data_IF_173923779090
#
_entry.id   IF_173923779090
#
_cell.length_a   1.000
_cell.length_b   1.000
_cell.length_c   1.000
_cell.angle_alpha   90.00
_cell.angle_beta   90.00
_cell.angle_gamma   90.00
#
_symmetry.space_group_name_H-M   'P 1'
#
loop_
_entity.id
_entity.type
_entity.pdbx_description
1 polymer ?
#
# COMPACT_ATOMS: atom_id res chain seq x y z
N UNK A 1 -31.07 -19.65 -16.46
CA UNK A 1 -29.56 -19.20 -16.18
C UNK A 1 -29.01 -18.72 -15.40
N UNK A 2 -28.31 -19.74 -14.08
CA UNK A 2 -28.38 -19.41 -12.94
C UNK A 2 -27.04 -18.53 -12.84
N UNK A 3 -27.06 -17.68 -12.23
CA UNK A 3 -25.96 -16.51 -11.99
C UNK A 3 -25.52 -17.06 -10.36
N UNK A 4 -24.42 -18.04 -10.22
CA UNK A 4 -23.68 -18.58 -9.02
C UNK A 4 -23.35 -17.47 -8.03
N UNK A 5 -23.82 -17.36 -7.20
CA UNK A 5 -23.39 -16.48 -5.78
C UNK A 5 -21.57 -16.60 -5.93
N UNK A 6 -21.05 -15.72 -5.70
CA UNK A 6 -19.44 -15.67 -5.41
C UNK A 6 -19.25 -14.21 -5.31
N UNK A 7 -19.87 -13.06 -4.39
CA UNK A 7 -19.48 -11.68 -3.82
C UNK A 7 -18.80 -12.18 -2.64
N UNK A 8 -17.48 -11.86 -2.84
CA UNK A 8 -16.29 -12.46 -1.72
C UNK A 8 -16.27 -11.42 -1.23
N UNK A 9 -16.92 -10.86 0.02
CA UNK A 9 -16.69 -9.75 1.01
C UNK A 9 -15.73 -9.74 1.38
N UNK A 10 -14.69 -9.13 1.19
CA UNK A 10 -13.02 -8.45 1.73
C UNK A 10 -13.72 -8.72 3.45
N UNK A 11 -13.12 -9.58 3.86
CA UNK A 11 -13.70 -9.52 5.13
C UNK A 11 -12.47 -8.65 6.12
N UNK A 12 -12.93 -7.77 6.52
CA UNK A 12 -12.14 -6.67 7.05
C UNK A 12 -12.54 -6.95 8.88
N UNK A 13 -10.77 -7.84 9.19
CA UNK A 13 -10.96 -7.93 10.56
C UNK A 13 -11.01 -6.59 11.04
N UNK A 14 -12.23 -6.07 11.67
CA UNK A 14 -12.59 -4.96 12.90
C UNK A 14 -12.04 -5.79 14.05
N UNK A 15 -11.08 -4.93 14.67
CA UNK A 15 -10.51 -5.41 16.25
C UNK A 15 -11.40 -5.00 17.07
N UNK A 16 -12.40 -5.77 17.66
CA UNK A 16 -13.02 -5.14 18.44
C UNK A 16 -12.27 -4.32 19.73
N UNK A 17 -13.02 -3.18 19.89
CA UNK A 17 -12.04 -2.58 21.50
C UNK A 17 -12.82 -3.18 22.82
N UNK A 18 -11.52 -3.83 22.55
CA UNK A 18 -11.90 -4.44 24.24
C UNK A 18 -11.96 -3.88 25.49
N UNK A 19 -13.33 -4.05 26.60
CA UNK A 19 -13.29 -3.47 28.08
C UNK A 19 -12.22 -3.44 28.71
N UNK A 20 -11.57 -1.95 29.17
CA UNK A 20 -11.10 -2.04 30.39
C UNK A 20 -11.15 -3.23 31.34
N UNK A 21 -10.00 -3.60 31.85
CA UNK A 21 -9.70 -4.47 32.88
C UNK A 21 -8.77 -3.98 33.71
N UNK A 22 -9.42 -3.66 34.93
CA UNK A 22 -8.23 -3.23 35.66
C UNK A 22 -7.25 -3.92 36.07
N UNK A 23 -5.54 -4.14 36.13
CA UNK A 23 -5.37 -5.03 36.93
C UNK A 23 -3.81 -4.07 37.49
N UNK A 24 -3.84 -3.77 38.43
CA UNK A 24 -2.56 -3.08 39.13
C UNK A 24 -2.21 -3.41 40.34
N UNK A 25 -0.84 -3.97 40.40
CA UNK A 25 -0.02 -4.90 41.48
C UNK A 25 0.14 -6.27 40.66
N UNK A 26 1.86 -5.90 40.12
CA UNK A 26 2.81 -6.60 40.41
C UNK A 26 3.64 -7.04 38.62
N UNK A 27 4.50 -5.37 38.52
CA UNK A 27 5.48 -5.23 37.31
C UNK A 27 6.14 -4.18 36.98
N UNK A 28 6.93 -4.05 38.80
CA UNK A 28 8.01 -2.52 38.64
C UNK A 28 9.35 -2.91 38.24
N UNK A 29 9.99 -4.42 38.18
CA UNK A 29 11.22 -4.69 38.05
C UNK A 29 11.37 -5.30 36.57
N UNK A 30 10.38 -6.12 35.89
CA UNK A 30 10.46 -6.41 34.23
C UNK A 30 10.31 -5.18 32.95
N UNK A 31 9.78 -3.61 33.77
CA UNK A 31 9.39 -3.64 32.74
C UNK A 31 10.68 -2.75 31.88
N UNK A 32 11.47 -2.57 32.65
CA UNK A 32 12.81 -1.94 32.29
C UNK A 32 13.48 -2.82 31.10
N UNK A 33 13.61 -4.45 31.49
CA UNK A 33 14.65 -5.24 30.57
C UNK A 33 13.74 -4.75 28.98
N UNK A 34 12.01 -5.16 28.97
CA UNK A 34 11.11 -4.82 28.19
C UNK A 34 11.37 -3.62 27.28
N UNK A 35 11.23 -2.45 27.95
CA UNK A 35 11.55 -1.18 27.17
C UNK A 35 12.61 -1.07 26.13
N UNK A 36 13.85 -1.57 26.66
CA UNK A 36 15.22 -1.75 25.98
C UNK A 36 14.72 -2.48 24.77
N UNK A 37 14.33 -3.73 25.12
CA UNK A 37 14.39 -4.61 23.77
C UNK A 37 13.36 -4.50 23.25
N UNK A 38 12.42 -3.86 23.35
CA UNK A 38 11.43 -3.11 22.62
C UNK A 38 11.79 -2.19 21.46
N UNK A 39 12.46 -0.79 21.72
CA UNK A 39 12.93 0.15 21.76
C UNK A 39 14.42 -0.45 20.52
N UNK A 40 14.75 -1.79 20.76
CA UNK A 40 16.22 -2.30 20.02
C UNK A 40 15.54 -2.82 18.62
N UNK A 41 14.30 -3.26 19.13
CA UNK A 41 13.52 -4.46 18.28
C UNK A 41 12.53 -2.98 16.85
N UNK A 42 12.21 -2.08 17.67
CA UNK A 42 11.45 -1.07 16.48
C UNK A 42 12.46 -0.30 15.68
N UNK A 43 14.31 -0.35 16.50
CA UNK A 43 14.98 0.62 15.80
C UNK A 43 15.52 -0.42 15.03
N UNK A 44 15.82 -1.69 14.86
CA UNK A 44 15.86 -2.61 14.12
C UNK A 44 14.77 -2.56 12.58
N UNK A 45 13.28 -2.80 13.47
CA UNK A 45 12.21 -2.57 11.66
C UNK A 45 12.00 -1.31 11.34
N UNK A 46 13.45 -0.02 11.69
CA UNK A 46 13.30 1.33 11.08
C UNK A 46 14.54 1.06 10.42
N UNK A 47 15.37 0.75 10.29
CA UNK A 47 17.02 0.26 9.60
C UNK A 47 16.80 -0.75 8.15
N UNK A 48 15.68 -1.40 8.59
CA UNK A 48 15.32 -2.18 7.20
C UNK A 48 14.41 -2.32 6.32
N UNK A 49 13.85 -0.88 6.85
CA UNK A 49 12.73 -0.33 5.66
C UNK A 49 13.90 0.55 4.51
N UNK A 50 15.18 0.21 4.47
CA UNK A 50 15.68 0.39 3.16
C UNK A 50 15.01 0.48 1.77
N UNK A 51 14.40 1.28 1.27
CA UNK A 51 13.76 1.33 -0.04
C UNK A 51 15.05 0.87 -0.80
N UNK A 52 15.18 -0.53 -0.88
CA UNK A 52 16.21 -1.30 -2.06
C UNK A 52 14.78 -1.53 -2.75
N UNK A 53 14.30 -1.11 -3.68
CA UNK A 53 13.17 -1.42 -4.82
C UNK A 53 13.90 -3.09 -5.06
N UNK A 54 13.40 -4.19 -4.37
CA UNK A 54 13.74 -5.41 -4.28
C UNK A 54 13.25 -5.53 -5.98
N UNK A 55 14.19 -6.72 -6.52
CA UNK A 55 13.63 -7.07 -7.50
C UNK A 55 12.35 -8.45 -7.29
N UNK A 56 11.23 -8.45 -8.14
CA UNK A 56 10.04 -9.13 -7.89
C UNK A 56 10.11 -10.01 -8.84
N UNK A 57 9.72 -10.92 -8.57
CA UNK A 57 9.16 -11.54 -9.52
C UNK A 57 7.47 -12.24 -9.84
N UNK A 58 6.91 -11.72 -10.54
CA UNK A 58 5.53 -12.63 -10.45
C UNK A 58 5.09 -13.91 -11.52
N UNK A 59 4.94 -14.81 -10.86
CA UNK A 59 4.85 -16.34 -11.67
C UNK A 59 4.05 -17.18 -10.67
N UNK A 60 3.07 -17.88 -11.54
CA UNK A 60 2.41 -17.37 -12.29
C UNK A 60 1.08 -16.53 -12.63
N UNK A 61 1.43 -15.69 -13.79
CA UNK A 61 0.04 -14.73 -14.00
C UNK A 61 -0.08 -14.24 -15.27
N UNK A 62 -1.73 -13.79 -15.11
CA UNK A 62 -2.02 -12.95 -16.10
C UNK A 62 -2.39 -11.80 -16.19
N UNK A 63 -1.99 -11.29 -17.16
CA UNK A 63 -2.56 -9.53 -17.08
C UNK A 63 -3.48 -8.95 -18.01
N UNK A 64 -3.41 -7.93 -17.89
CA UNK A 64 -4.94 -7.47 -18.97
C UNK A 64 -3.45 -6.70 -20.33
N UNK A 65 -4.00 -6.76 -21.32
CA UNK A 65 -3.87 -6.92 -22.54
C UNK A 65 -3.91 -5.50 -22.76
N UNK A 66 -2.78 -4.22 -22.90
CA UNK A 66 -3.26 -2.91 -23.33
C UNK A 66 -4.13 -2.64 -24.45
N UNK A 67 -5.22 -2.06 -24.45
CA UNK A 67 -6.06 -1.52 -25.68
C UNK A 67 -7.06 -3.35 -26.39
N UNK A 68 -6.97 -4.03 -25.53
CA UNK A 68 -7.82 -5.78 -25.20
C UNK A 68 -8.42 -5.34 -23.85
N UNK A 69 -9.96 -5.95 -24.22
CA UNK A 69 -10.39 -6.95 -22.78
C UNK A 69 -10.36 -7.92 -22.43
N UNK A 70 -9.15 -8.39 -22.53
CA UNK A 70 -8.38 -9.64 -22.73
C UNK A 70 -7.61 -10.36 -22.04
N UNK A 71 -7.34 -10.85 -20.86
CA UNK A 71 -5.87 -11.01 -20.05
C UNK A 71 -5.50 -12.17 -21.59
N UNK A 72 -3.80 -12.30 -20.72
CA UNK A 72 -3.19 -12.77 -21.36
C UNK A 72 -2.76 -14.05 -21.15
N UNK A 73 -1.97 -15.08 -22.07
CA UNK A 73 -1.73 -16.34 -21.29
C UNK A 73 -0.67 -16.47 -20.33
N UNK A 74 -0.94 -17.31 -18.98
CA UNK A 74 0.12 -17.23 -18.03
C UNK A 74 1.85 -17.20 -18.05
N UNK A 75 2.25 -16.22 -18.04
CA UNK A 75 3.49 -15.29 -17.99
C UNK A 75 3.90 -15.01 -16.34
N UNK A 76 5.34 -15.16 -16.66
CA UNK A 76 5.91 -14.49 -15.84
C UNK A 76 6.82 -12.91 -15.71
N UNK A 77 6.75 -11.86 -15.35
CA UNK A 77 6.51 -10.82 -15.41
C UNK A 77 7.75 -10.72 -14.41
N UNK A 78 9.14 -9.58 -14.52
CA UNK A 78 10.31 -9.37 -13.68
C UNK A 78 9.80 -8.04 -13.51
N UNK A 79 9.89 -7.42 -12.48
CA UNK A 79 10.09 -5.95 -12.14
C UNK A 79 11.43 -5.76 -11.51
N UNK A 80 11.96 -4.89 -11.73
CA UNK A 80 13.24 -4.46 -11.23
C UNK A 80 13.54 -3.04 -10.72
N UNK A 81 13.65 -2.11 -10.01
CA UNK A 81 13.73 -0.67 -9.34
C UNK A 81 12.34 0.05 -9.84
N UNK A 82 11.24 -0.70 -9.63
CA UNK A 82 9.69 -0.41 -10.23
C UNK A 82 9.52 -0.61 -11.46
N UNK A 83 10.11 -1.02 -12.70
CA UNK A 83 10.09 -1.03 -13.52
C UNK A 83 10.35 -2.66 -14.05
N UNK A 84 9.15 -2.73 -15.02
CA UNK A 84 8.81 -4.09 -15.84
C UNK A 84 10.25 -4.53 -16.74
N UNK A 85 10.89 -5.62 -16.61
CA UNK A 85 12.16 -5.78 -16.99
C UNK A 85 11.85 -6.54 -18.47
N UNK A 86 11.48 -7.72 -17.79
CA UNK A 86 10.50 -8.58 -18.76
C UNK A 86 9.53 -9.02 -18.62
N UNK A 87 8.67 -10.04 -19.90
CA UNK A 87 7.54 -10.55 -19.58
C UNK A 87 7.66 -11.76 -20.35
N UNK A 88 7.72 -13.07 -20.00
CA UNK A 88 8.42 -14.62 -20.50
C UNK A 88 6.86 -14.88 -20.76
N UNK A 89 6.55 -15.88 -21.70
CA UNK A 89 5.31 -16.60 -21.54
C UNK A 89 5.87 -18.27 -20.90
N UNK A 90 4.77 -18.25 -20.09
CA UNK A 90 5.24 -20.14 -19.53
C UNK A 90 4.40 -21.01 -20.02
N UNK A 91 5.35 -21.86 -20.47
CA UNK A 91 4.49 -23.32 -21.35
C UNK A 91 3.93 -24.29 -20.28
N UNK A 92 4.72 -24.40 -19.09
CA UNK A 92 4.27 -25.28 -17.90
C UNK A 92 4.41 -24.69 -16.78
N UNK A 93 3.15 -24.83 -15.85
CA UNK A 93 2.88 -24.32 -14.48
C UNK A 93 1.72 -25.50 -14.01
N UNK A 94 2.19 -25.16 -12.35
CA UNK A 94 1.37 -26.64 -11.57
C UNK A 94 0.88 -25.61 -10.70
N UNK A 95 -0.31 -25.41 -9.80
CA UNK A 95 -1.08 -24.69 -9.01
C UNK A 95 -1.62 -23.18 -10.24
N UNK A 96 -2.20 -22.08 -8.68
CA UNK A 96 -3.00 -21.04 -9.02
C UNK A 96 -1.89 -20.17 -9.97
N UNK A 97 -3.11 -19.92 -11.25
CA UNK A 97 -2.64 -18.17 -11.82
C UNK A 97 -3.27 -17.07 -11.27
N UNK A 98 -2.31 -16.33 -11.14
CA UNK A 98 -2.90 -15.18 -10.29
C UNK A 98 -3.07 -13.98 -11.62
N UNK A 99 -4.23 -12.84 -10.98
CA UNK A 99 -4.31 -11.82 -12.45
C UNK A 99 -3.50 -10.44 -12.13
N UNK A 100 -2.77 -9.88 -12.60
CA UNK A 100 -2.18 -9.00 -12.16
C UNK A 100 -3.16 -7.93 -13.11
N UNK A 101 -3.49 -6.52 -12.37
CA UNK A 101 -3.88 -4.90 -13.38
C UNK A 101 -3.18 -4.56 -13.15
N UNK A 102 -2.92 -3.59 -14.32
CA UNK A 102 -2.38 -2.15 -13.77
C UNK A 102 -3.19 -1.05 -12.65
N UNK A 103 -1.92 -0.62 -11.73
CA UNK A 103 -2.21 -0.08 -11.07
C UNK A 103 -3.85 0.98 -11.86
N UNK A 104 -4.27 1.29 -10.84
CA UNK A 104 -5.42 2.34 -10.67
C UNK A 104 -5.48 3.97 -10.54
N UNK A 105 -5.47 4.83 -11.80
CA UNK A 105 -5.17 5.88 -12.04
C UNK A 105 -6.83 6.79 -11.77
N UNK A 106 -7.03 7.87 -11.10
CA UNK A 106 -7.82 8.81 -10.87
C UNK A 106 -7.66 10.37 -11.59
N UNK A 107 -7.94 10.80 -12.30
CA UNK A 107 -7.47 12.09 -12.90
C UNK A 107 -8.59 13.18 -12.57
N UNK A 108 -9.28 12.67 -11.27
CA UNK A 108 -10.02 14.26 -10.54
C UNK A 108 -10.25 13.39 -9.33
N UNK A 109 -9.68 14.26 -8.23
CA UNK A 109 -9.79 13.61 -7.03
C UNK A 109 -9.96 15.10 -6.37
N UNK A 110 -10.52 15.37 -5.10
CA UNK A 110 -10.49 16.43 -4.23
C UNK A 110 -9.85 15.92 -3.56
N UNK A 111 -8.46 15.61 -2.83
CA UNK A 111 -7.91 15.68 -1.59
C UNK A 111 -8.05 16.58 0.16
N UNK A 112 -8.09 17.58 0.09
CA UNK A 112 -8.25 19.01 0.84
C UNK A 112 -9.24 19.00 1.44
N UNK A 113 -10.99 18.37 0.97
CA UNK A 113 -11.85 18.73 1.68
C UNK A 113 -12.32 17.46 2.45
N UNK A 114 -12.76 17.67 3.20
CA UNK A 114 -13.69 16.46 4.38
C UNK A 114 -15.01 16.39 3.77
N UNK A 115 -15.58 15.35 4.53
CA UNK A 115 -16.81 14.74 4.20
C UNK A 115 -18.03 16.04 4.81
N UNK A 116 -17.80 16.71 5.32
CA UNK A 116 -18.41 17.80 6.67
C UNK A 116 -17.82 19.68 5.64
N UNK A 117 -17.76 18.99 4.38
CA UNK A 117 -17.37 20.38 3.30
C UNK A 117 -16.04 21.68 4.08
N UNK A 118 -15.28 20.89 4.91
CA UNK A 118 -14.01 21.87 5.68
C UNK A 118 -12.90 21.11 5.19
N UNK A 119 -12.26 21.95 5.37
CA UNK A 119 -10.36 21.52 4.79
C UNK A 119 -9.88 21.10 5.78
N UNK A 120 -9.15 20.12 5.12
CA UNK A 120 -8.41 18.64 6.01
C UNK A 120 -6.51 19.73 5.98
N UNK A 121 -6.35 18.73 7.01
CA UNK A 121 -4.90 19.53 7.27
C UNK A 121 -4.17 18.33 6.88
N UNK A 122 -2.67 18.38 6.63
CA UNK A 122 -1.86 17.55 6.24
C UNK A 122 -1.84 16.28 6.20
N UNK A 123 -1.70 16.01 8.01
CA UNK A 123 -2.33 14.52 8.24
C UNK A 123 -3.38 13.52 7.65
N UNK A 124 -4.67 14.72 7.40
CA UNK A 124 -5.61 13.99 6.80
C UNK A 124 -5.91 13.94 5.15
N UNK A 125 -4.91 14.56 4.57
CA UNK A 125 -4.66 14.61 3.17
C UNK A 125 -3.56 12.90 3.17
N UNK A 126 -2.30 12.94 3.89
CA UNK A 126 -2.04 11.63 3.91
C UNK A 126 -2.98 10.50 4.07
N UNK A 127 -3.65 10.36 5.02
CA UNK A 127 -4.42 9.48 5.42
C UNK A 127 -5.74 9.19 4.07
N UNK A 128 -6.31 9.94 3.36
CA UNK A 128 -6.44 9.65 1.78
C UNK A 128 -6.15 9.35 1.10
N UNK A 129 -4.44 9.58 1.04
CA UNK A 129 -3.37 8.93 -0.37
C UNK A 129 -2.83 7.59 0.56
N UNK A 130 -2.89 7.20 1.87
CA UNK A 130 -3.03 5.95 2.29
C UNK A 130 -3.95 5.33 1.25
N UNK A 131 -5.45 5.70 1.98
CA UNK A 131 -6.69 4.55 1.59
C UNK A 131 -6.55 4.46 -0.03
N UNK A 132 -6.36 5.51 -0.95
CA UNK A 132 -6.08 5.52 -2.23
C UNK A 132 -5.52 4.08 -2.86
N UNK A 133 -4.20 4.41 -2.07
CA UNK A 133 -2.90 2.97 -2.27
C UNK A 133 -3.71 1.88 -2.00
N UNK A 134 -3.98 1.42 -0.75
CA UNK A 134 -4.24 0.81 -0.16
C UNK A 134 -5.87 -0.17 -1.19
N UNK A 135 -6.70 0.65 -1.79
CA UNK A 135 -7.71 0.30 -3.17
C UNK A 135 -6.63 0.61 -4.33
N UNK A 136 -5.53 0.32 -4.47
CA UNK A 136 -4.74 -0.23 -5.29
C UNK A 136 -4.67 1.15 -6.85
N UNK A 137 -4.98 2.49 -6.02
CA UNK A 137 -4.12 3.72 -7.20
C UNK A 137 -3.12 3.69 -6.65
N UNK A 138 -2.49 3.87 -8.16
CA UNK A 138 -0.97 4.21 -7.96
C UNK A 138 -0.88 5.89 -8.98
N UNK A 139 -1.58 6.59 -9.14
CA UNK A 139 -1.45 7.85 -9.77
C UNK A 139 -2.83 8.49 -9.50
N UNK A 140 -2.71 9.53 -9.25
CA UNK A 140 -3.90 10.20 -8.47
C UNK A 140 -3.70 11.68 -8.98
N UNK A 141 -4.41 12.22 -9.74
CA UNK A 141 -4.72 13.88 -10.46
C UNK A 141 -5.57 14.79 -9.34
N UNK A 142 -4.70 15.20 -8.52
CA UNK A 142 -5.41 16.53 -7.51
C UNK A 142 -6.35 17.24 -8.21
N UNK A 143 -7.41 17.68 -8.14
CA UNK A 143 -8.43 18.98 -9.05
C UNK A 143 -9.42 19.66 -7.77
N UNK A 144 -8.89 21.10 -7.74
CA UNK A 144 -9.58 21.59 -7.30
C UNK A 144 -9.24 21.62 -5.33
N UNK A 145 -7.98 21.44 -5.87
CA UNK A 145 -7.48 21.55 -4.23
C UNK A 145 -6.37 22.97 -3.70
N UNK A 146 -6.45 23.43 -2.78
CA UNK A 146 -5.47 24.49 -2.59
C UNK A 146 -3.91 24.38 -3.32
N UNK A 147 -3.32 25.26 -3.54
CA UNK A 147 -1.85 25.21 -3.48
C UNK A 147 -0.89 24.78 -2.87
N UNK A 148 -1.49 24.68 -1.75
CA UNK A 148 -0.25 24.12 -0.49
C UNK A 148 -0.31 22.98 -0.77
N UNK A 149 -1.67 21.96 -1.03
CA UNK A 149 -1.68 20.51 -1.44
C UNK A 149 -0.35 19.95 -2.64
N UNK A 150 0.27 20.98 -3.18
CA UNK A 150 1.25 20.86 -4.28
C UNK A 150 2.51 20.50 -3.86
N UNK A 151 2.58 21.47 -2.53
CA UNK A 151 3.84 20.98 -1.87
C UNK A 151 3.97 20.14 -1.15
N UNK A 152 3.06 19.06 -0.95
CA UNK A 152 3.46 18.03 -0.75
C UNK A 152 4.54 16.79 -1.22
N UNK A 153 3.98 16.74 -2.75
CA UNK A 153 4.86 16.39 -3.05
C UNK A 153 6.40 16.41 -3.22
N UNK A 154 7.09 18.55 -3.46
CA UNK A 154 8.22 18.75 -3.14
C UNK A 154 8.53 18.36 -1.61
N UNK A 155 7.91 18.14 -0.59
CA UNK A 155 8.72 17.86 0.65
C UNK A 155 8.79 16.31 0.60
N UNK A 156 8.16 15.45 -0.24
CA UNK A 156 8.33 14.10 -0.41
C UNK A 156 9.87 13.72 -1.12
N UNK A 157 10.07 14.37 -2.41
CA UNK A 157 10.66 14.49 -3.17
C UNK A 157 12.63 15.01 -2.60
N UNK A 158 12.19 16.03 -1.83
CA UNK A 158 13.06 16.82 -0.85
C UNK A 158 13.44 15.53 0.39
N UNK A 159 12.75 14.59 0.82
CA UNK A 159 12.91 13.92 1.63
C UNK A 159 13.94 12.88 1.27
N UNK A 160 13.56 12.30 -0.39
CA UNK A 160 14.34 11.73 -1.05
C UNK A 160 16.17 11.72 -0.86
N UNK A 161 16.45 13.01 -1.16
CA UNK A 161 17.19 13.55 -1.59
C UNK A 161 18.52 14.00 -0.61
N UNK A 162 17.97 13.46 0.64
CA UNK A 162 18.74 13.56 2.14
C UNK A 162 18.98 12.46 2.19
N UNK A 163 20.97 11.96 2.36
CA UNK A 163 21.88 10.73 2.35
C UNK A 163 21.40 10.53 4.09
N UNK A 164 21.22 9.14 4.29
CA UNK A 164 20.82 8.66 5.59
C UNK A 164 22.37 9.20 6.49
N UNK A 165 22.30 9.99 7.40
CA UNK A 165 23.04 10.51 7.67
C UNK A 165 23.72 9.84 8.82
#
# INVERSE_FOLDING_TARGET
MNISESVLFVKRVILGKGKKRHFSRFQRIGAFFESFFFSLILILLFITSSVNSESIILNPVRYLLPGKKEYSEPSEIRIEKGKIVSIRKINSFSGKVSYALPGFCDANVTLSTDSLGGQKDRAGIFLSLQSFFAHGFTGILSVGDPTWVETLLKDAQRLKTIPPG
#
